data_IF_249865446425
#
_entry.id   IF_249865446425
#
_cell.length_a   1.000
_cell.length_b   1.000
_cell.length_c   1.000
_cell.angle_alpha   90.00
_cell.angle_beta   90.00
_cell.angle_gamma   90.00
#
_symmetry.space_group_name_H-M   'P 1'
#
loop_
_entity.id
_entity.type
_entity.pdbx_description
1 polymer ?
#
# COMPACT_ATOMS: atom_id res chain seq x y z
N UNK A 1 -42.61 4.21 -4.39
CA UNK A 1 -42.39 3.93 -2.91
C UNK A 1 -41.52 3.91 -3.16
N UNK A 2 -40.78 5.02 -2.40
CA UNK A 2 -39.03 5.20 -1.65
C UNK A 2 -38.54 3.97 -1.93
N UNK A 3 -37.45 3.81 -2.62
CA UNK A 3 -36.10 2.66 -2.31
C UNK A 3 -34.67 3.36 -1.50
N UNK A 4 -35.31 3.72 -0.60
CA UNK A 4 -34.47 3.92 0.66
C UNK A 4 -33.02 3.30 1.21
N UNK A 5 -32.16 3.13 0.07
CA UNK A 5 -30.77 2.33 0.65
C UNK A 5 -30.30 3.52 1.17
N UNK A 6 -30.18 4.05 2.25
CA UNK A 6 -29.28 4.16 3.24
C UNK A 6 -27.95 3.26 3.34
N UNK A 7 -27.33 3.01 2.38
CA UNK A 7 -25.81 1.94 2.41
C UNK A 7 -25.04 2.99 3.06
N UNK A 8 -24.79 3.26 4.62
CA UNK A 8 -23.68 4.32 4.80
C UNK A 8 -22.58 3.42 3.61
N UNK A 9 -21.90 4.65 3.08
CA UNK A 9 -21.33 4.43 2.39
C UNK A 9 -19.55 4.56 3.43
N UNK A 10 -19.51 3.34 4.29
CA UNK A 10 -18.58 3.11 5.16
C UNK A 10 -17.50 2.87 4.15
N UNK A 11 -16.74 4.34 4.58
CA UNK A 11 -15.07 3.80 4.17
C UNK A 11 -14.59 3.11 4.91
N UNK A 12 -13.88 1.99 3.76
CA UNK A 12 -13.31 1.05 4.10
C UNK A 12 -12.02 1.46 5.17
N UNK A 13 -12.11 0.68 6.00
CA UNK A 13 -10.91 0.80 7.32
C UNK A 13 -9.38 -0.22 6.91
N UNK A 14 -8.37 1.24 7.18
CA UNK A 14 -6.89 0.82 6.72
C UNK A 14 -6.02 0.83 7.80
N UNK A 15 -5.37 -0.31 8.13
CA UNK A 15 -4.99 -0.47 9.38
C UNK A 15 -3.04 -1.12 8.98
N UNK A 16 -1.88 -0.53 9.07
CA UNK A 16 -0.93 -1.08 8.94
C UNK A 16 -0.22 -2.21 9.90
N UNK A 17 -0.52 -3.33 9.74
CA UNK A 17 -0.23 -4.62 10.40
C UNK A 17 1.38 -4.52 11.21
N UNK A 18 2.32 -4.42 9.75
CA UNK A 18 3.48 -4.98 9.81
C UNK A 18 4.35 -4.37 8.92
N UNK A 19 5.22 -3.58 9.04
CA UNK A 19 6.45 -3.07 8.83
C UNK A 19 8.12 -3.75 8.32
N UNK A 20 8.16 -3.97 7.47
CA UNK A 20 9.62 -4.26 7.27
C UNK A 20 10.88 -3.51 6.19
N UNK A 21 11.84 -2.46 7.25
CA UNK A 21 12.25 -1.83 6.46
C UNK A 21 13.51 -2.41 5.66
N UNK A 22 13.95 -1.81 4.44
CA UNK A 22 15.29 -1.80 3.96
C UNK A 22 16.37 -1.06 4.36
N UNK A 23 18.05 -1.43 4.13
CA UNK A 23 18.80 -0.75 4.30
C UNK A 23 19.75 -0.91 2.59
N UNK A 24 19.21 -1.35 1.93
CA UNK A 24 19.90 -1.59 1.01
C UNK A 24 19.37 -0.81 -1.04
N UNK A 25 19.50 -0.03 -1.39
CA UNK A 25 20.13 -0.17 -2.68
C UNK A 25 20.29 1.76 -2.55
N UNK A 26 21.13 1.96 -4.01
CA UNK A 26 21.46 2.70 -3.89
C UNK A 26 21.33 3.16 -5.14
N UNK A 27 20.07 2.15 -6.29
CA UNK A 27 19.83 2.37 -7.43
C UNK A 27 18.20 2.93 -7.41
N UNK A 28 17.91 4.27 -8.16
CA UNK A 28 16.47 4.35 -8.07
C UNK A 28 15.63 3.54 -8.97
N UNK A 29 14.41 3.59 -8.85
CA UNK A 29 13.44 3.51 -7.79
C UNK A 29 14.18 2.83 -6.56
N UNK A 30 14.12 3.06 -5.75
CA UNK A 30 15.01 2.43 -4.23
C UNK A 30 13.70 1.91 -3.72
N UNK A 31 13.80 0.46 -3.26
CA UNK A 31 13.08 -0.10 -2.53
C UNK A 31 13.16 -0.01 -0.88
N UNK A 32 11.95 0.86 -0.13
CA UNK A 32 12.26 1.50 0.72
C UNK A 32 12.25 -0.36 2.49
N UNK A 33 10.37 -0.70 1.85
CA UNK A 33 9.90 -1.65 2.77
C UNK A 33 9.28 -2.78 2.31
N UNK A 34 8.49 -3.53 3.23
CA UNK A 34 7.56 -4.03 2.32
C UNK A 34 6.93 -3.63 3.81
N UNK A 35 5.21 -3.75 3.53
CA UNK A 35 3.76 -3.81 4.93
C UNK A 35 3.03 -4.54 4.07
N UNK A 36 2.38 -5.18 5.24
CA UNK A 36 1.56 -5.65 5.19
C UNK A 36 0.21 -4.77 5.81
N UNK A 37 -0.81 -4.59 5.31
CA UNK A 37 -2.16 -3.74 5.52
C UNK A 37 -3.22 -4.68 5.89
N UNK A 38 -4.43 -4.26 6.57
CA UNK A 38 -5.61 -4.76 6.75
C UNK A 38 -6.64 -3.42 6.27
N UNK A 39 -7.36 -4.26 4.95
CA UNK A 39 -8.74 -3.67 4.89
C UNK A 39 -9.19 -4.22 4.88
N UNK A 40 -10.22 -3.67 5.81
CA UNK A 40 -11.66 -4.09 6.67
C UNK A 40 -11.17 -6.02 6.84
N UNK A 41 -12.01 -6.72 6.17
CA UNK A 41 -11.57 -7.87 6.99
C UNK A 41 -10.35 -8.92 5.70
N UNK A 42 -10.15 -8.09 5.21
CA UNK A 42 -8.54 -8.42 4.45
C UNK A 42 -7.54 -8.16 4.54
N UNK A 43 -6.45 -9.05 4.62
CA UNK A 43 -4.78 -8.68 4.74
C UNK A 43 -4.40 -8.52 3.36
N UNK A 44 -3.80 -7.53 2.70
CA UNK A 44 -2.93 -7.34 1.63
C UNK A 44 -1.26 -7.62 1.98
N UNK A 45 -0.50 -8.70 1.74
CA UNK A 45 0.51 -8.74 2.45
C UNK A 45 1.23 -8.18 1.26
N UNK A 46 2.58 -8.06 1.51
CA UNK A 46 3.87 -7.80 0.50
C UNK A 46 3.62 -6.81 -0.22
N UNK A 47 2.87 -5.93 0.85
CA UNK A 47 3.03 -4.09 -0.32
C UNK A 47 4.49 -3.80 -0.25
N UNK A 48 4.79 -3.39 -1.65
CA UNK A 48 6.36 -2.80 -1.40
C UNK A 48 6.22 -1.17 -1.68
N UNK A 49 6.87 -0.39 -0.51
CA UNK A 49 7.58 1.18 -0.71
C UNK A 49 9.01 1.34 -1.43
N UNK A 50 8.17 1.70 -2.24
CA UNK A 50 9.37 2.71 -2.81
C UNK A 50 9.69 4.07 -2.93
N UNK A 51 10.89 5.19 -2.78
CA UNK A 51 11.30 6.00 -3.21
C UNK A 51 11.71 6.29 -4.86
N UNK A 52 11.17 7.18 -5.60
CA UNK A 52 10.84 7.35 -6.83
C UNK A 52 12.39 8.20 -6.85
N UNK A 53 13.24 8.31 -8.30
CA UNK A 53 14.15 9.37 -8.38
C UNK A 53 14.05 10.74 -7.96
N UNK A 54 12.86 11.33 -7.69
CA UNK A 54 12.74 13.09 -7.76
C UNK A 54 12.28 12.91 -5.73
N UNK A 55 12.64 11.73 -5.35
CA UNK A 55 12.30 11.59 -3.87
C UNK A 55 10.74 11.77 -3.59
N UNK A 56 9.81 11.46 -3.84
CA UNK A 56 8.90 11.06 -4.01
C UNK A 56 8.62 9.53 -3.52
N UNK A 57 7.19 9.15 -2.80
CA UNK A 57 7.19 7.86 -2.00
C UNK A 57 5.82 7.45 -2.85
N UNK A 58 6.19 5.87 -3.15
CA UNK A 58 4.69 5.28 -3.81
C UNK A 58 4.84 3.63 -3.61
N UNK A 59 3.64 2.80 -3.42
CA UNK A 59 3.66 1.71 -3.22
C UNK A 59 3.36 0.94 -4.49
N UNK A 60 3.80 -0.27 -4.34
CA UNK A 60 3.23 -1.13 -5.28
C UNK A 60 2.39 -2.42 -4.94
N UNK A 61 1.58 -2.17 -5.25
CA UNK A 61 0.72 -3.80 -4.90
C UNK A 61 1.24 -4.92 -4.90
N UNK A 62 1.02 -6.05 -4.33
CA UNK A 62 1.68 -7.33 -4.57
C UNK A 62 1.63 -7.91 -5.72
N UNK A 63 2.68 -8.38 -6.13
CA UNK A 63 2.85 -8.93 -7.79
C UNK A 63 3.45 -10.75 -7.30
N UNK A 64 3.12 -11.23 -8.23
CA UNK A 64 3.66 -12.80 -8.47
C UNK A 64 4.64 -12.49 -10.01
N UNK A 65 5.57 -13.56 -9.66
CA UNK A 65 6.86 -12.81 -10.66
C UNK A 65 6.03 -14.75 -11.44
N UNK A 66 5.97 -14.48 -12.81
CA UNK A 66 5.86 -15.71 -13.60
C UNK A 66 6.57 -15.39 -15.27
N UNK A 67 7.26 -16.26 -15.10
CA UNK A 67 8.03 -16.63 -16.40
C UNK A 67 8.87 -15.10 -16.55
N UNK A 68 9.67 -14.23 -15.81
CA UNK A 68 10.08 -13.34 -15.98
C UNK A 68 9.55 -11.66 -15.92
N UNK A 69 8.38 -11.87 -15.67
CA UNK A 69 7.25 -10.47 -15.71
C UNK A 69 6.15 -10.78 -14.60
N UNK A 70 6.45 -9.75 -13.70
CA UNK A 70 5.54 -9.71 -12.86
C UNK A 70 3.85 -9.21 -13.17
N UNK A 71 3.15 -9.96 -12.35
CA UNK A 71 1.64 -9.72 -12.52
C UNK A 71 1.19 -9.17 -11.46
N UNK A 72 -0.15 -8.52 -11.37
CA UNK A 72 -0.87 -8.35 -10.11
C UNK A 72 -1.22 -9.44 -9.65
N UNK A 73 -1.51 -9.23 -8.06
CA UNK A 73 -2.17 -10.45 -7.37
C UNK A 73 -3.21 -9.73 -7.16
N UNK A 74 -3.40 -8.59 -6.55
CA UNK A 74 -4.77 -7.75 -6.42
C UNK A 74 -4.94 -6.53 -7.16
N UNK A 75 -5.94 -6.19 -7.49
CA UNK A 75 -6.03 -4.12 -7.92
C UNK A 75 -7.28 -3.52 -7.14
N UNK A 76 -6.89 -2.92 -6.58
CA UNK A 76 -7.94 -1.77 -6.23
C UNK A 76 -8.32 -0.68 -6.95
N UNK A 77 -9.71 -0.89 -7.42
CA UNK A 77 -10.73 -0.31 -7.91
C UNK A 77 -10.95 1.32 -7.62
N UNK A 78 -10.82 1.23 -6.31
CA UNK A 78 -11.23 2.60 -5.44
C UNK A 78 -10.09 3.26 -5.63
N UNK A 79 -9.72 4.69 -6.11
CA UNK A 79 -8.69 6.00 -6.38
C UNK A 79 -8.25 5.88 -4.43
N UNK A 80 -9.64 6.10 -3.75
CA UNK A 80 -9.22 6.88 -2.58
C UNK A 80 -8.95 5.40 -1.64
N UNK A 81 -9.00 4.49 -1.40
CA UNK A 81 -8.90 3.32 -0.94
C UNK A 81 -7.28 3.12 -0.97
N UNK A 82 -6.69 3.30 -2.58
CA UNK A 82 -5.80 2.58 -2.83
C UNK A 82 -4.91 4.09 -2.15
N UNK A 83 -4.99 5.12 -2.08
CA UNK A 83 -4.53 6.51 -1.74
C UNK A 83 -4.58 6.26 -0.05
N UNK A 84 -5.78 5.82 0.69
CA UNK A 84 -5.27 5.55 2.08
C UNK A 84 -4.49 4.30 2.30
N UNK A 85 -4.44 3.37 2.05
CA UNK A 85 -3.35 2.55 2.04
C UNK A 85 -1.94 2.94 2.02
N UNK A 86 -1.57 3.97 0.20
CA UNK A 86 -0.44 4.51 0.36
C UNK A 86 -0.45 5.41 1.93
N UNK A 87 -1.02 5.98 2.36
CA UNK A 87 -0.73 6.98 2.90
C UNK A 87 -0.68 6.40 4.60
N UNK A 88 -0.97 5.58 4.89
CA UNK A 88 -0.66 4.72 6.38
C UNK A 88 0.28 3.74 6.45
N UNK A 89 1.18 3.34 4.81
CA UNK A 89 2.20 2.95 4.16
C UNK A 89 3.56 3.79 4.47
N UNK A 90 3.23 5.37 3.85
CA UNK A 90 3.95 6.18 3.94
C UNK A 90 4.40 7.19 5.54
N UNK A 91 3.10 7.24 6.16
CA UNK A 91 3.10 8.26 7.29
C UNK A 91 3.81 7.33 8.31
N UNK A 92 4.00 6.26 8.34
CA UNK A 92 4.54 5.31 9.08
C UNK A 92 6.06 5.33 8.86
N UNK A 93 6.26 5.02 7.90
CA UNK A 93 7.83 5.31 7.73
C UNK A 93 8.55 6.72 7.43
N UNK A 94 7.30 7.85 7.55
CA UNK A 94 8.08 9.25 7.62
C UNK A 94 8.36 8.85 9.43
N UNK A 95 7.79 8.67 10.48
CA UNK A 95 7.49 8.65 11.58
C UNK A 95 8.84 8.10 12.40
N UNK A 96 9.59 6.88 11.39
CA UNK A 96 10.28 6.23 11.72
C UNK A 96 11.55 6.45 11.31
N UNK A 97 11.84 7.66 10.28
CA UNK A 97 13.02 8.39 9.96
C UNK A 97 13.19 9.65 10.77
N UNK A 98 11.75 10.02 11.42
CA UNK A 98 11.97 11.20 12.26
C UNK A 98 12.11 10.76 13.61
N UNK A 99 12.36 9.66 13.93
CA UNK A 99 12.67 9.06 15.12
C UNK A 99 13.97 8.76 15.24
#
# INVERSE_FOLDING_TARGET
MKNTTNSKDSTPEVELLKFYPFEVSTKKPRLLAYADVRVDQIVIRGIKLFQAKNGGLFIQLPTVNFDGKDYPVIEVKSKTLLDRIRREVVDYYKALEDA
#
